data_IF_213540177354
#
_entry.id   IF_213540177354
#
_cell.length_a   1.000
_cell.length_b   1.000
_cell.length_c   1.000
_cell.angle_alpha   90.00
_cell.angle_beta   90.00
_cell.angle_gamma   90.00
#
_symmetry.space_group_name_H-M   'P 1'
#
loop_
_entity.id
_entity.type
_entity.pdbx_description
1 polymer ?
#
# COMPACT_ATOMS: atom_id res chain seq x y z
N UNK A 1 -47.68 -23.24 -32.41
CA UNK A 1 -47.01 -22.79 -31.03
C UNK A 1 -46.99 -21.35 -31.24
N UNK A 2 -47.64 -20.18 -30.47
CA UNK A 2 -47.63 -18.80 -30.88
C UNK A 2 -46.70 -18.38 -29.75
N UNK A 3 -45.38 -18.43 -30.46
CA UNK A 3 -44.16 -17.09 -29.39
C UNK A 3 -44.38 -16.22 -28.93
N UNK A 4 -44.89 -15.79 -27.74
CA UNK A 4 -45.22 -14.46 -27.00
C UNK A 4 -43.80 -13.78 -26.89
N UNK A 5 -43.51 -12.47 -28.09
CA UNK A 5 -42.95 -11.63 -27.71
C UNK A 5 -42.38 -10.88 -26.45
N UNK A 6 -41.67 -10.11 -26.14
CA UNK A 6 -41.40 -9.51 -25.42
C UNK A 6 -41.85 -8.08 -25.74
N UNK A 7 -42.45 -7.09 -24.85
CA UNK A 7 -42.91 -5.76 -24.98
C UNK A 7 -41.93 -4.77 -24.90
N UNK A 8 -41.80 -3.72 -25.78
CA UNK A 8 -40.84 -2.56 -25.18
C UNK A 8 -40.78 -2.05 -24.13
N UNK A 9 -41.99 -2.22 -23.37
CA UNK A 9 -42.31 -2.07 -21.90
C UNK A 9 -41.68 -2.72 -20.86
N UNK A 10 -41.61 -4.51 -21.22
CA UNK A 10 -40.59 -5.14 -20.94
C UNK A 10 -39.34 -4.56 -20.24
N UNK A 11 -38.78 -4.60 -21.95
CA UNK A 11 -37.25 -4.26 -21.84
C UNK A 11 -36.93 -3.09 -21.42
N UNK A 12 -37.48 -1.95 -21.32
CA UNK A 12 -37.39 -0.48 -20.55
C UNK A 12 -37.04 -0.56 -19.26
N UNK A 13 -38.42 -1.09 -18.85
CA UNK A 13 -38.27 -1.53 -16.88
C UNK A 13 -36.95 -2.23 -16.60
N UNK A 14 -36.74 -3.45 -17.44
CA UNK A 14 -35.62 -4.13 -17.44
C UNK A 14 -34.14 -3.60 -17.26
N UNK A 15 -34.03 -2.88 -18.60
CA UNK A 15 -32.96 -1.71 -18.26
C UNK A 15 -32.98 -0.63 -17.04
N UNK A 16 -33.96 -0.06 -16.30
CA UNK A 16 -33.99 1.06 -15.98
C UNK A 16 -33.91 -0.07 -14.46
N UNK A 17 -33.99 -1.02 -14.27
CA UNK A 17 -33.79 -1.78 -13.03
C UNK A 17 -32.18 -2.22 -12.95
N UNK A 18 -32.10 -2.80 -13.69
CA UNK A 18 -30.28 -2.97 -14.27
C UNK A 18 -29.56 -1.31 -13.96
N UNK A 19 -29.84 -0.54 -14.29
CA UNK A 19 -29.51 0.62 -14.20
C UNK A 19 -29.19 0.71 -12.75
N UNK A 20 -30.88 1.29 -11.83
CA UNK A 20 -30.73 1.34 -10.70
C UNK A 20 -29.63 0.43 -9.63
N UNK A 21 -29.75 -0.79 -10.00
CA UNK A 21 -28.93 -1.65 -9.16
C UNK A 21 -27.38 -1.25 -9.34
N UNK A 22 -26.77 -1.50 -10.42
CA UNK A 22 -25.53 -1.46 -10.94
C UNK A 22 -24.84 -0.15 -10.64
N UNK A 23 -25.62 1.40 -10.02
CA UNK A 23 -25.06 1.85 -9.47
C UNK A 23 -24.70 1.98 -8.20
N UNK A 24 -25.85 1.14 -7.15
CA UNK A 24 -25.43 0.81 -5.77
C UNK A 24 -24.19 0.43 -5.94
N UNK A 25 -24.25 -1.06 -6.32
CA UNK A 25 -23.46 -2.13 -6.60
C UNK A 25 -21.60 -1.19 -6.43
N UNK A 26 -21.91 -0.85 -7.79
CA UNK A 26 -19.82 0.06 -7.82
C UNK A 26 -19.77 0.93 -6.08
N UNK A 27 -20.67 1.55 -6.10
CA UNK A 27 -20.54 2.69 -4.72
C UNK A 27 -19.58 1.38 -3.34
N UNK A 28 -20.57 0.44 -3.39
CA UNK A 28 -20.12 -0.55 -2.56
C UNK A 28 -18.88 -1.60 -2.96
N UNK A 29 -18.75 -1.42 -3.74
CA UNK A 29 -17.27 -2.35 -4.17
C UNK A 29 -15.76 -1.29 -4.18
N UNK A 30 -16.65 0.00 -4.54
CA UNK A 30 -15.26 0.98 -4.01
C UNK A 30 -14.32 0.85 -2.62
N UNK A 31 -15.68 1.00 -1.54
CA UNK A 31 -15.41 0.94 -0.22
C UNK A 31 -14.72 -0.06 -0.06
N UNK A 32 -15.31 -1.62 -0.05
CA UNK A 32 -14.63 -3.08 -0.13
C UNK A 32 -13.10 -2.92 -0.46
N UNK A 33 -12.52 -2.95 -1.76
CA UNK A 33 -12.05 -2.63 -2.24
C UNK A 33 -10.90 -1.86 -1.47
N UNK A 34 -10.94 -0.74 -0.99
CA UNK A 34 -10.48 -0.08 -0.25
C UNK A 34 -9.72 -0.37 1.29
N UNK A 35 -10.72 -0.72 1.54
CA UNK A 35 -10.79 -1.68 3.11
C UNK A 35 -9.81 -3.32 2.74
N UNK A 36 -9.65 -3.88 1.90
CA UNK A 36 -8.93 -4.81 1.23
C UNK A 36 -8.01 -4.72 1.34
N UNK A 37 -7.17 -3.85 0.63
CA UNK A 37 -6.16 -2.88 0.39
C UNK A 37 -5.70 -2.73 1.91
N UNK A 38 -5.93 -1.85 2.43
CA UNK A 38 -5.69 -1.19 3.98
C UNK A 38 -5.31 -2.71 4.64
N UNK A 39 -6.57 -4.44 5.00
CA UNK A 39 -6.13 -5.08 5.67
C UNK A 39 -5.03 -5.79 4.66
N UNK A 40 -4.96 -5.97 3.31
CA UNK A 40 -3.59 -6.50 2.73
C UNK A 40 -2.40 -5.96 3.46
N UNK A 41 -1.63 -4.82 3.46
CA UNK A 41 -1.04 -3.48 3.35
C UNK A 41 -0.64 -3.91 5.02
N UNK A 42 -1.52 -4.09 6.04
CA UNK A 42 -0.90 -4.40 7.02
C UNK A 42 -1.11 -5.85 7.54
N UNK A 43 -1.79 -6.64 7.16
CA UNK A 43 -0.98 -7.71 6.97
C UNK A 43 0.18 -8.29 6.14
N UNK A 44 0.39 -7.98 5.18
CA UNK A 44 2.21 -8.18 4.70
C UNK A 44 2.86 -7.17 5.01
N UNK A 45 2.93 -6.02 5.56
CA UNK A 45 4.12 -5.24 6.36
C UNK A 45 3.95 -5.83 7.87
N UNK A 46 3.04 -6.76 8.25
CA UNK A 46 3.24 -7.54 9.63
C UNK A 46 4.05 -8.74 9.07
N UNK A 47 4.01 -9.56 8.56
CA UNK A 47 4.95 -10.64 7.80
C UNK A 47 6.01 -10.27 7.32
N UNK A 48 6.21 -9.07 6.78
CA UNK A 48 7.23 -8.59 6.25
C UNK A 48 8.44 -8.43 7.66
N UNK A 49 8.05 -7.65 8.77
CA UNK A 49 8.07 -7.35 9.90
C UNK A 49 8.67 -8.24 10.75
N UNK A 50 7.85 -9.76 10.85
CA UNK A 50 8.86 -10.96 10.87
C UNK A 50 9.82 -11.46 10.80
N UNK A 51 9.59 -11.37 9.01
CA UNK A 51 10.73 -12.09 8.48
C UNK A 51 12.14 -11.57 9.13
N UNK A 52 12.25 -9.68 9.07
CA UNK A 52 13.17 -9.29 9.43
C UNK A 52 13.65 -9.37 11.04
N UNK A 53 12.69 -9.96 11.69
CA UNK A 53 13.02 -10.72 12.86
C UNK A 53 14.23 -11.89 12.88
N UNK A 54 13.65 -12.86 11.69
CA UNK A 54 13.80 -14.15 11.61
C UNK A 54 15.41 -13.58 11.27
N UNK A 55 15.33 -12.63 10.27
CA UNK A 55 16.71 -12.25 9.78
C UNK A 55 18.00 -11.83 10.33
N UNK A 56 17.58 -11.27 11.60
CA UNK A 56 18.20 -10.44 12.67
C UNK A 56 18.76 -11.47 13.04
N UNK A 57 17.55 -12.71 13.72
CA UNK A 57 18.05 -13.64 14.72
C UNK A 57 19.45 -14.43 14.03
N UNK A 58 19.32 -14.44 12.96
CA UNK A 58 20.43 -15.31 11.87
C UNK A 58 21.61 -14.69 11.39
N UNK A 59 21.51 -13.42 11.11
CA UNK A 59 22.65 -12.07 11.03
C UNK A 59 23.20 -11.19 12.25
N UNK A 60 22.80 -11.14 13.21
CA UNK A 60 23.16 -10.09 14.08
C UNK A 60 22.73 -8.47 13.83
N UNK A 61 22.22 -8.88 12.57
CA UNK A 61 21.72 -7.01 11.97
C UNK A 61 20.71 -7.55 11.06
N UNK A 62 20.17 -6.19 10.58
CA UNK A 62 18.94 -6.24 9.64
C UNK A 62 19.88 -5.77 7.92
N UNK A 63 19.01 -6.44 7.44
CA UNK A 63 19.13 -6.25 5.81
C UNK A 63 19.79 -4.62 5.37
N UNK A 64 20.39 -4.55 4.93
CA UNK A 64 21.01 -3.40 4.40
C UNK A 64 19.67 -2.26 3.39
N UNK A 65 20.03 -1.29 3.41
CA UNK A 65 18.71 -0.79 2.69
C UNK A 65 19.42 -1.27 1.12
N UNK A 66 17.96 -1.36 0.06
CA UNK A 66 17.82 -1.57 -1.02
C UNK A 66 17.00 -0.78 -1.91
N UNK A 67 17.18 -0.69 -3.57
CA UNK A 67 16.27 -0.03 -3.98
C UNK A 67 14.81 0.09 -4.11
N UNK A 68 13.60 0.66 -4.31
CA UNK A 68 12.70 0.24 -4.04
C UNK A 68 11.83 -1.18 -5.05
N UNK A 69 11.38 -1.46 -4.22
CA UNK A 69 10.85 -3.19 -4.73
C UNK A 69 11.72 -4.17 -5.34
N UNK A 70 12.98 -3.90 -4.71
CA UNK A 70 13.33 -4.98 -4.46
C UNK A 70 13.76 -5.78 -3.03
N UNK A 71 14.14 -7.79 -3.05
CA UNK A 71 14.36 -7.92 -2.07
C UNK A 71 15.17 -7.57 -1.22
N UNK A 72 15.21 -7.23 -0.20
CA UNK A 72 16.77 -6.97 0.75
C UNK A 72 17.25 -8.39 1.15
N UNK A 73 16.99 -9.60 0.91
CA UNK A 73 16.72 -11.03 1.46
C UNK A 73 16.38 -11.98 1.93
N UNK A 74 15.00 -11.16 2.03
CA UNK A 74 14.17 -11.79 2.94
C UNK A 74 13.29 -12.83 2.42
N UNK A 75 13.39 -13.09 1.17
CA UNK A 75 12.76 -14.25 0.27
C UNK A 75 12.89 -15.67 1.29
N UNK A 76 13.93 -16.28 1.97
CA UNK A 76 13.92 -17.14 2.58
C UNK A 76 12.96 -17.67 3.46
N UNK A 77 12.34 -16.07 4.03
CA UNK A 77 12.24 -15.44 5.84
C UNK A 77 10.49 -15.26 4.96
N UNK A 78 9.96 -15.46 3.58
CA UNK A 78 9.01 -14.97 3.49
C UNK A 78 8.31 -16.07 2.78
N UNK A 79 6.91 -16.72 3.36
CA UNK A 79 6.57 -17.52 2.37
C UNK A 79 5.71 -17.89 1.08
N UNK A 80 5.92 -16.14 0.17
CA UNK A 80 5.60 -16.24 -0.79
C UNK A 80 6.71 -15.05 -1.61
N UNK A 81 7.98 -14.95 -1.00
CA UNK A 81 9.09 -13.91 -1.66
C UNK A 81 8.35 -12.53 -1.13
N UNK A 82 9.04 -11.39 -1.62
CA UNK A 82 8.94 -10.25 -1.73
C UNK A 82 7.53 -9.70 -2.44
N UNK A 83 6.90 -9.27 -1.66
CA UNK A 83 5.70 -8.97 -2.03
C UNK A 83 5.31 -7.43 -3.37
N UNK A 84 3.79 -8.04 -4.05
CA UNK A 84 3.87 -6.52 -4.57
C UNK A 84 3.26 -5.48 -4.17
N UNK A 85 3.26 -4.48 -4.00
CA UNK A 85 2.96 -3.39 -2.78
C UNK A 85 0.94 -3.48 -3.19
N UNK A 86 0.05 -3.19 -2.30
CA UNK A 86 -0.89 -3.49 -1.96
C UNK A 86 -2.29 -3.01 -2.65
N UNK A 87 -1.51 -1.95 -3.17
CA UNK A 87 -2.53 -0.67 -4.03
C UNK A 87 -1.72 -0.63 -5.29
N UNK A 88 -2.74 -0.35 -6.06
CA UNK A 88 -2.45 -0.42 -7.72
C UNK A 88 -1.48 0.41 -8.35
N UNK A 89 -0.03 0.07 -9.08
CA UNK A 89 0.79 0.84 -8.64
C UNK A 89 2.08 1.74 -7.78
N UNK A 90 1.56 0.95 -6.43
CA UNK A 90 2.20 0.74 -5.19
C UNK A 90 3.28 -0.38 -5.11
N UNK A 91 4.72 -0.03 -4.68
CA UNK A 91 5.41 -0.70 -4.37
C UNK A 91 5.92 -0.78 -2.43
N UNK A 92 6.13 -2.26 -2.48
CA UNK A 92 7.10 -2.18 -0.98
C UNK A 92 8.66 -1.31 -1.20
N UNK A 93 9.18 -1.45 0.22
CA UNK A 93 10.49 -0.38 0.26
C UNK A 93 10.71 -1.07 1.68
N UNK A 94 11.84 -1.93 1.30
CA UNK A 94 12.68 -1.66 3.18
C UNK A 94 13.86 -0.57 3.09
N UNK A 95 13.42 0.13 4.22
CA UNK A 95 14.05 0.96 5.06
C UNK A 95 14.67 0.67 5.79
N UNK A 96 16.76 0.99 5.75
CA UNK A 96 17.31 1.16 6.72
C UNK A 96 18.15 2.30 6.95
N UNK A 97 17.60 3.60 7.04
CA UNK A 97 18.95 4.71 7.38
C UNK A 97 18.97 4.86 8.63
N UNK A 98 19.91 5.84 8.94
CA UNK A 98 20.73 7.08 9.55
C UNK A 98 19.38 8.07 9.84
N UNK A 99 19.12 8.03 11.14
CA UNK A 99 18.42 8.81 11.80
C UNK A 99 19.04 10.53 11.43
N UNK A 100 18.71 11.55 10.56
CA UNK A 100 19.30 12.56 10.10
C UNK A 100 19.02 13.45 11.70
N UNK A 101 17.78 13.35 12.13
CA UNK A 101 17.63 14.46 13.39
C UNK A 101 18.11 13.46 14.96
N UNK A 102 18.87 12.32 15.30
CA UNK A 102 19.54 11.77 16.36
C UNK A 102 20.53 11.35 15.92
N UNK A 103 21.85 11.75 16.11
CA UNK A 103 23.14 10.67 15.33
C UNK A 103 23.13 9.70 16.30
N UNK A 104 23.62 8.50 15.13
CA UNK A 104 23.51 7.27 15.83
C UNK A 104 22.66 6.46 15.65
N UNK A 105 21.53 6.90 15.58
CA UNK A 105 19.86 6.24 15.64
C UNK A 105 19.64 5.39 14.52
N UNK A 106 19.08 4.61 13.77
CA UNK A 106 18.45 3.94 13.05
C UNK A 106 16.98 4.10 12.79
N UNK A 107 16.47 4.08 12.04
CA UNK A 107 15.21 4.23 11.79
C UNK A 107 14.98 3.25 10.41
N UNK A 108 14.24 1.81 11.24
CA UNK A 108 14.08 0.24 10.32
C UNK A 108 12.07 0.66 10.10
N UNK A 109 11.85 0.50 9.00
CA UNK A 109 10.70 0.13 8.28
C UNK A 109 10.49 -0.22 6.86
N UNK A 110 8.80 -0.52 6.90
CA UNK A 110 8.61 -1.02 5.90
C UNK A 110 7.50 0.35 4.97
N UNK A 111 7.97 0.91 4.11
CA UNK A 111 7.66 1.99 3.34
C UNK A 111 6.87 1.34 1.68
N UNK A 112 5.41 1.54 1.81
CA UNK A 112 4.62 1.72 0.92
C UNK A 112 4.45 2.75 0.12
N UNK A 113 5.42 3.00 -1.34
CA UNK A 113 5.52 3.73 -2.43
C UNK A 113 4.65 4.05 -2.96
N UNK A 114 4.09 5.08 -3.40
CA UNK A 114 2.94 5.36 -4.73
C UNK A 114 3.67 6.29 -5.57
N UNK A 115 4.62 6.10 -6.03
CA UNK A 115 5.14 6.72 -6.79
C UNK A 115 6.68 5.93 -7.43
N UNK A 116 6.86 6.21 -8.67
CA UNK A 116 8.11 5.71 -9.21
C UNK A 116 9.20 6.29 -8.98
N UNK A 117 10.60 5.45 -8.77
CA UNK A 117 12.14 6.06 -8.36
C UNK A 117 12.10 7.47 -9.36
N UNK A 118 11.83 8.70 -8.69
CA UNK A 118 12.87 10.04 -9.55
C UNK A 118 11.76 10.77 -10.82
N UNK A 119 10.27 10.41 -10.42
CA UNK A 119 9.18 10.90 -11.50
C UNK A 119 8.51 11.69 -11.42
N UNK A 120 8.07 12.33 -11.84
CA UNK A 120 7.08 13.44 -11.69
C UNK A 120 5.64 13.33 -10.96
N UNK A 121 5.74 14.21 -9.79
CA UNK A 121 4.03 14.01 -9.22
C UNK A 121 2.87 13.03 -9.83
N UNK A 122 2.63 13.48 -11.45
CA UNK A 122 1.79 12.98 -12.68
C UNK A 122 1.71 11.41 -12.71
N UNK A 123 2.73 11.07 -12.29
CA UNK A 123 3.51 9.43 -12.37
C UNK A 123 2.93 8.49 -11.00
N UNK A 124 2.72 9.12 -9.88
CA UNK A 124 2.24 8.75 -8.75
C UNK A 124 0.75 8.06 -9.25
N UNK A 125 0.20 7.04 -7.98
CA UNK A 125 -1.00 6.73 -7.81
C UNK A 125 -0.86 6.09 -6.53
N UNK A 126 -1.78 8.00 -5.93
CA UNK A 126 -2.15 7.47 -4.28
C UNK A 126 -3.37 7.02 -4.37
N UNK A 127 -3.94 6.30 -3.31
CA UNK A 127 -5.37 6.12 -3.01
C UNK A 127 -5.96 7.02 -2.73
N UNK A 128 -7.44 6.95 -2.83
CA UNK A 128 -8.48 8.24 -2.29
C UNK A 128 -9.15 7.55 -1.28
N UNK A 129 -8.08 8.09 -0.06
CA UNK A 129 -8.01 8.17 1.05
C UNK A 129 -7.84 9.09 2.01
N UNK A 130 -8.71 9.42 2.78
CA UNK A 130 -8.39 11.15 3.38
C UNK A 130 -6.75 11.26 4.26
N UNK A 131 -6.44 9.74 4.74
CA UNK A 131 -4.72 10.21 5.13
C UNK A 131 -3.62 10.07 4.15
N UNK A 132 -4.17 9.84 2.84
CA UNK A 132 -3.27 10.40 1.80
C UNK A 132 -3.71 11.83 1.22
N UNK A 133 -4.81 12.07 1.21
CA UNK A 133 -5.04 13.71 0.56
C UNK A 133 -4.18 15.17 0.38
N UNK A 134 -2.95 14.78 1.17
CA UNK A 134 -1.82 15.24 1.50
C UNK A 134 -0.50 14.98 0.82
N UNK A 135 -0.83 14.20 0.32
CA UNK A 135 0.62 12.74 -0.29
C UNK A 135 1.08 13.70 -1.43
N UNK A 136 2.76 13.57 -1.27
CA UNK A 136 3.53 14.33 -2.93
C UNK A 136 4.43 12.99 -2.71
N UNK A 137 5.32 13.44 -4.06
CA UNK A 137 6.45 12.31 -4.40
C UNK A 137 7.21 11.53 -3.21
N UNK A 138 7.40 11.78 -2.06
CA UNK A 138 8.03 11.54 -0.88
C UNK A 138 7.46 11.28 0.18
N UNK A 139 6.00 11.39 0.45
CA UNK A 139 4.76 11.18 1.01
C UNK A 139 4.84 9.45 0.70
N UNK A 140 4.67 8.51 1.91
CA UNK A 140 4.49 7.13 2.16
C UNK A 140 3.38 6.97 3.09
N UNK A 141 3.23 5.78 2.80
CA UNK A 141 2.56 5.02 4.11
C UNK A 141 3.37 3.98 4.50
N UNK A 142 3.92 3.41 5.71
CA UNK A 142 4.79 2.79 6.47
C UNK A 142 4.63 1.58 7.48
N UNK A 143 5.04 0.93 7.75
CA UNK A 143 5.36 0.38 8.64
C UNK A 143 6.24 0.38 9.67
N UNK A 144 6.51 0.86 10.97
CA UNK A 144 7.65 1.76 11.62
C UNK A 144 7.84 0.20 12.58
N UNK A 145 9.10 -0.34 11.99
CA UNK A 145 9.85 -1.50 12.71
C UNK A 145 10.38 -0.91 14.14
N UNK A 146 11.76 -0.08 13.92
CA UNK A 146 12.07 0.65 14.94
C UNK A 146 12.51 2.41 14.64
N UNK A 147 12.51 2.57 15.69
CA UNK A 147 13.05 4.36 15.49
C UNK A 147 12.02 5.52 15.20
N UNK A 148 12.67 6.41 14.67
CA UNK A 148 11.38 7.59 14.54
C UNK A 148 11.02 7.68 12.95
N UNK A 149 10.14 6.54 12.79
CA UNK A 149 10.14 6.53 11.52
C UNK A 149 9.28 7.82 10.58
N UNK A 150 9.08 7.59 9.57
CA UNK A 150 8.95 8.99 8.62
C UNK A 150 8.50 8.59 7.21
N UNK A 151 8.01 9.25 6.32
CA UNK A 151 7.61 9.25 5.03
C UNK A 151 8.65 9.04 4.41
N UNK A 152 9.85 9.67 4.18
CA UNK A 152 11.14 10.12 3.53
C UNK A 152 11.83 10.27 4.51
N UNK A 153 13.31 9.54 4.14
CA UNK A 153 14.58 10.61 5.16
C UNK A 153 14.70 11.91 5.22
N UNK A 154 14.76 12.48 4.06
CA UNK A 154 15.52 13.75 3.97
C UNK A 154 13.76 15.10 4.61
N UNK A 155 13.06 14.17 5.11
CA UNK A 155 11.81 14.93 5.96
C UNK A 155 11.94 15.02 7.21
N UNK A 156 10.49 15.09 8.22
CA UNK A 156 11.03 15.39 9.26
C UNK A 156 9.94 14.22 9.48
N UNK A 157 9.64 13.57 10.97
CA UNK A 157 8.41 12.61 11.08
C UNK A 157 6.87 13.53 11.26
N UNK A 158 6.65 14.75 11.29
CA UNK A 158 5.54 15.08 10.95
C UNK A 158 4.92 15.68 9.14
N UNK A 159 6.15 15.00 8.36
CA UNK A 159 5.94 15.48 7.25
C UNK A 159 4.57 14.45 6.74
N UNK A 160 3.77 14.42 5.40
CA UNK A 160 2.58 13.60 5.36
C UNK A 160 3.19 12.68 4.94
N UNK A 161 2.65 11.81 5.70
CA UNK A 161 2.68 10.07 5.12
C UNK A 161 1.55 9.62 6.48
N UNK A 162 1.82 7.98 6.35
CA UNK A 162 0.41 7.69 6.72
C UNK A 162 0.99 6.17 7.70
N UNK A 163 1.23 6.26 8.97
CA UNK A 163 1.96 5.29 10.18
C UNK A 163 0.96 4.04 9.76
N UNK A 164 1.09 2.79 9.61
CA UNK A 164 0.14 1.66 9.33
C UNK A 164 0.10 1.15 10.99
N UNK A 165 0.98 1.11 11.89
CA UNK A 165 0.62 0.62 13.13
C UNK A 165 1.61 1.59 14.39
N UNK A 166 0.68 3.24 13.87
CA UNK A 166 0.51 3.95 15.11
C UNK A 166 -0.73 4.26 15.49
#
# INVERSE_FOLDING_TARGET
>A
MRTKGFTLIELLVAIAIIGVLSSIVVVSLNESRKRAYFSRALAETRNIAVALEFYFDKNDAYPLDTPRNIDPGLGPYLSSGWPQGPWPGSIYDWDNWNDPSVPGQKIHQVSIRFCPPSGPISACNFPDEPWAAGFDIDSAAYYCVAGACRSHISHPVTYPGFCLNC
#
